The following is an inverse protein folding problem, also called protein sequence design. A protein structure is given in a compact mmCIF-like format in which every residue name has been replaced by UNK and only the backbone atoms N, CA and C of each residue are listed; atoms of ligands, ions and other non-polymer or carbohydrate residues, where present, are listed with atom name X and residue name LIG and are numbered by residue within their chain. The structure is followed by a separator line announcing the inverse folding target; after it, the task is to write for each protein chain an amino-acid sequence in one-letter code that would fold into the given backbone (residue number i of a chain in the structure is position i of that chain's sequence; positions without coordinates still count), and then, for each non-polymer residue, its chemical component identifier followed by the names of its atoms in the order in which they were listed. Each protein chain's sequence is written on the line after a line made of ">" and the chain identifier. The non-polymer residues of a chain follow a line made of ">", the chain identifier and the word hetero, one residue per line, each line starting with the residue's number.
data_IF_119942308590
#
_entry.id   IF_119942308590
#
_cell.length_a   1.000
_cell.length_b   1.000
_cell.length_c   1.000
_cell.angle_alpha   90.00
_cell.angle_beta   90.00
_cell.angle_gamma   90.00
#
_symmetry.space_group_name_H-M   'P 1'
#
loop_
_entity.id
_entity.type
_entity.pdbx_description
1 polymer ?
#
# COMPACT_ATOMS: atom_id res chain seq x y z
N UNK A 1 4.32 -9.96 -6.90
CA UNK A 1 5.25 -9.60 -5.58
C UNK A 1 4.60 -9.71 -4.30
N UNK A 2 3.32 -10.03 -4.58
CA UNK A 2 2.57 -10.45 -3.33
C UNK A 2 2.67 -12.03 -2.53
N UNK A 3 2.41 -13.07 -3.04
CA UNK A 3 2.39 -14.38 -3.05
C UNK A 3 3.94 -14.68 -2.38
N UNK A 4 5.17 -14.24 -2.74
CA UNK A 4 6.08 -14.37 -1.84
C UNK A 4 5.91 -13.70 -0.63
N UNK A 5 5.18 -13.01 -0.09
CA UNK A 5 5.18 -12.45 1.19
C UNK A 5 4.46 -13.36 1.72
N UNK A 6 3.29 -14.13 1.63
CA UNK A 6 2.46 -15.31 2.12
C UNK A 6 3.19 -15.99 2.14
N UNK A 7 3.98 -16.71 1.47
CA UNK A 7 5.00 -17.79 1.47
C UNK A 7 5.49 -17.73 2.83
N UNK A 8 6.00 -16.12 3.02
CA UNK A 8 7.44 -15.79 3.67
C UNK A 8 6.99 -16.39 5.12
N UNK A 9 5.47 -15.54 5.41
CA UNK A 9 4.80 -15.66 6.41
C UNK A 9 4.70 -16.98 7.29
N UNK A 10 3.84 -17.37 6.18
CA UNK A 10 3.78 -19.23 6.59
C UNK A 10 4.92 -19.71 6.93
N UNK A 11 6.08 -19.63 6.65
CA UNK A 11 7.51 -20.21 6.47
C UNK A 11 7.73 -20.06 8.06
N UNK A 12 7.80 -18.58 7.96
CA UNK A 12 8.68 -17.66 9.38
C UNK A 12 7.51 -18.31 10.71
N UNK A 13 6.71 -18.21 10.41
CA UNK A 13 5.77 -18.39 11.71
C UNK A 13 5.91 -20.08 12.24
N UNK A 14 5.76 -21.00 11.00
CA UNK A 14 6.11 -22.58 11.40
C UNK A 14 7.46 -22.49 11.79
N UNK A 15 8.78 -21.59 11.54
CA UNK A 15 10.06 -21.68 12.34
C UNK A 15 10.31 -21.08 13.26
N UNK A 16 9.22 -20.11 13.67
CA UNK A 16 9.15 -19.61 14.95
C UNK A 16 8.37 -20.85 16.13
N UNK A 17 7.22 -21.15 15.81
CA UNK A 17 7.05 -22.46 16.22
C UNK A 17 7.55 -23.81 16.74
N UNK A 18 8.41 -24.08 15.85
CA UNK A 18 9.55 -25.32 15.93
C UNK A 18 10.57 -25.13 17.11
N UNK A 19 11.21 -23.42 16.66
CA UNK A 19 12.53 -22.99 17.32
C UNK A 19 12.34 -22.89 19.06
N UNK A 20 11.16 -22.41 19.02
CA UNK A 20 10.96 -21.29 20.57
C UNK A 20 10.20 -22.59 21.26
N UNK A 21 10.34 -22.79 22.94
CA UNK A 21 9.51 -23.85 23.51
C UNK A 21 8.05 -23.52 23.79
N UNK A 22 7.56 -23.16 23.05
CA UNK A 22 6.27 -22.27 23.36
C UNK A 22 5.27 -22.75 23.52
N UNK A 23 4.19 -22.80 24.53
CA UNK A 23 2.70 -22.93 25.13
C UNK A 23 1.98 -23.58 23.98
N UNK A 24 0.75 -24.33 23.97
CA UNK A 24 -0.54 -24.65 23.06
C UNK A 24 -1.06 -23.15 22.83
N UNK A 25 -1.17 -22.13 23.89
CA UNK A 25 -1.82 -20.78 23.85
C UNK A 25 -0.98 -19.76 23.14
N UNK A 26 0.30 -19.88 22.84
CA UNK A 26 1.16 -19.04 22.30
C UNK A 26 1.27 -19.61 20.81
N UNK A 27 1.54 -20.95 20.65
CA UNK A 27 1.42 -21.22 19.22
C UNK A 27 0.42 -21.07 18.57
N UNK A 28 -1.11 -21.18 19.15
CA UNK A 28 -2.45 -20.55 18.72
C UNK A 28 -2.62 -19.09 18.17
N UNK A 29 -2.40 -18.59 19.14
CA UNK A 29 -1.98 -16.55 18.60
C UNK A 29 -0.94 -16.84 17.62
N UNK A 30 0.05 -16.91 17.35
CA UNK A 30 0.61 -16.90 16.44
C UNK A 30 0.25 -17.42 15.31
N UNK A 31 -0.52 -18.48 15.30
CA UNK A 31 -1.33 -19.15 14.12
C UNK A 31 -2.00 -17.97 13.51
N UNK A 32 -2.93 -17.29 14.67
CA UNK A 32 -3.99 -16.51 14.35
C UNK A 32 -3.65 -15.32 14.14
N UNK A 33 -2.41 -14.92 14.37
CA UNK A 33 -1.87 -13.57 14.10
C UNK A 33 -1.40 -13.73 12.41
N UNK A 34 -0.34 -15.15 11.79
CA UNK A 34 -0.30 -15.35 10.88
C UNK A 34 -1.14 -15.15 9.92
N UNK A 35 -2.51 -15.97 9.98
CA UNK A 35 -4.03 -15.67 9.22
C UNK A 35 -4.45 -14.40 9.44
N UNK A 36 -4.53 -13.51 10.64
CA UNK A 36 -4.64 -12.21 9.90
C UNK A 36 -3.99 -11.38 9.12
N UNK A 37 -2.47 -11.72 8.83
CA UNK A 37 -1.85 -10.50 8.17
C UNK A 37 -1.91 -11.33 7.05
N UNK A 38 -2.39 -12.54 6.58
CA UNK A 38 -2.38 -13.31 5.64
C UNK A 38 -3.81 -12.16 4.79
N UNK A 39 -4.85 -12.41 5.42
CA UNK A 39 -6.04 -11.57 4.94
C UNK A 39 -5.74 -9.90 4.76
N UNK A 40 -4.85 -9.75 5.43
CA UNK A 40 -4.65 -7.72 5.54
C UNK A 40 -3.64 -7.72 4.11
N UNK A 41 -2.95 -8.58 3.87
CA UNK A 41 -1.89 -8.58 2.59
C UNK A 41 -2.33 -8.86 1.24
N UNK A 42 -3.85 -9.97 1.48
CA UNK A 42 -4.76 -10.09 0.57
C UNK A 42 -5.54 -9.09 0.22
N UNK A 43 -6.55 -8.35 1.10
CA UNK A 43 -7.06 -7.50 1.06
C UNK A 43 -6.62 -5.83 0.45
N UNK A 44 -5.04 -5.57 0.79
CA UNK A 44 -4.07 -4.57 0.38
C UNK A 44 -3.75 -4.94 -1.24
N UNK A 45 -3.58 -6.18 -1.62
CA UNK A 45 -3.35 -6.61 -3.17
C UNK A 45 -4.01 -6.34 -3.98
N UNK A 46 -5.43 -6.86 -3.55
CA UNK A 46 -6.83 -6.16 -4.25
C UNK A 46 -7.05 -4.88 -4.59
N UNK A 47 -7.00 -3.94 -3.73
CA UNK A 47 -7.54 -2.90 -3.63
C UNK A 47 -6.23 -2.41 -4.71
N UNK A 48 -5.13 -2.15 -4.27
CA UNK A 48 -3.54 -1.88 -5.10
C UNK A 48 -4.22 -2.24 -6.50
N UNK A 49 -4.54 -3.53 -6.76
CA UNK A 49 -4.92 -3.96 -8.26
C UNK A 49 -5.86 -3.79 -8.67
N UNK A 50 -6.81 -2.89 -7.79
CA UNK A 50 -8.28 -2.38 -8.92
C UNK A 50 -7.61 -0.73 -8.99
N UNK A 51 -6.57 0.22 -7.84
CA UNK A 51 -6.36 1.17 -7.78
C UNK A 51 -5.49 1.33 -9.78
N UNK A 52 -4.47 0.23 -9.86
CA UNK A 52 -3.54 0.28 -10.77
C UNK A 52 -4.41 -0.29 -12.06
N UNK A 53 -5.43 -0.81 -12.29
CA UNK A 53 -6.42 -1.30 -12.93
C UNK A 53 -6.74 0.14 -13.98
N UNK A 54 -7.54 0.58 -13.02
CA UNK A 54 -8.14 2.08 -13.30
C UNK A 54 -7.37 3.11 -13.69
N UNK A 55 -6.23 3.17 -13.15
CA UNK A 55 -5.15 4.41 -13.97
C UNK A 55 -4.52 3.53 -15.52
N UNK A 56 -4.49 2.06 -15.28
CA UNK A 56 -4.20 1.96 -16.84
C UNK A 56 -5.14 2.22 -17.82
N UNK A 57 -6.55 1.78 -17.14
CA UNK A 57 -7.25 2.27 -18.05
C UNK A 57 -8.05 3.43 -18.50
N UNK A 58 -7.60 4.44 -17.67
CA UNK A 58 -7.46 5.88 -17.97
C UNK A 58 -6.87 6.30 -18.82
N UNK A 59 -5.48 5.51 -18.47
CA UNK A 59 -4.59 6.00 -19.40
C UNK A 59 -4.69 5.62 -21.25
N UNK A 60 -5.22 4.02 -21.34
CA UNK A 60 -5.36 3.36 -22.45
C UNK A 60 -6.50 4.02 -23.62
N UNK A 61 -7.57 4.45 -22.85
CA UNK A 61 -8.87 5.38 -23.07
C UNK A 61 -8.65 6.13 -24.03
N UNK A 62 -7.12 7.20 -23.33
CA UNK A 62 -6.70 8.37 -23.65
C UNK A 62 -7.00 9.68 -22.71
N UNK A 63 -8.08 9.27 -21.97
CA UNK A 63 -8.55 9.70 -20.91
C UNK A 63 -7.62 10.68 -19.38
N UNK A 64 -6.84 10.15 -19.47
CA UNK A 64 -5.56 10.72 -19.01
C UNK A 64 -4.17 10.73 -19.26
N UNK A 65 -3.36 11.49 -19.87
CA UNK A 65 -1.87 11.52 -20.41
C UNK A 65 -1.12 10.87 -19.31
N UNK A 66 -0.20 9.95 -19.80
CA UNK A 66 1.25 9.79 -18.59
C UNK A 66 2.25 11.05 -19.29
N UNK A 67 2.67 11.98 -18.56
CA UNK A 67 4.47 12.36 -18.70
C UNK A 67 5.26 11.75 -17.12
N UNK A 68 6.25 11.46 -17.66
CA UNK A 68 7.42 10.92 -16.21
C UNK A 68 6.11 10.47 -15.22
N UNK A 69 6.40 10.70 -14.05
CA UNK A 69 5.89 9.77 -12.69
C UNK A 69 4.23 10.69 -12.59
N UNK A 70 3.89 11.53 -13.57
CA UNK A 70 2.21 12.09 -13.68
C UNK A 70 1.64 11.65 -14.12
N UNK A 71 0.42 12.20 -13.40
CA UNK A 71 -0.71 11.32 -14.37
C UNK A 71 -1.60 12.56 -14.44
N UNK A 72 -2.36 13.56 -15.48
CA UNK A 72 -2.65 14.47 -16.19
C UNK A 72 -4.63 13.86 -16.67
N UNK A 73 -5.60 14.92 -16.04
CA UNK A 73 -6.72 14.92 -17.07
C UNK A 73 -6.65 15.40 -18.64
N UNK A 74 -7.28 14.68 -19.54
CA UNK A 74 -7.43 15.55 -20.82
C UNK A 74 -7.69 16.87 -21.11
N UNK A 75 -8.70 17.48 -19.71
CA UNK A 75 -8.76 18.59 -19.77
C UNK A 75 -7.89 19.87 -19.22
N UNK A 76 -6.54 19.34 -19.11
CA UNK A 76 -5.15 19.82 -18.35
C UNK A 76 -5.77 19.69 -16.79
N UNK A 77 -7.15 19.22 -15.90
CA UNK A 77 -7.13 19.48 -14.64
C UNK A 77 -6.11 18.05 -13.75
N UNK A 78 -4.87 18.41 -13.74
CA UNK A 78 -4.05 17.49 -12.73
C UNK A 78 -4.73 17.53 -11.50
N UNK A 79 -4.92 16.13 -10.94
CA UNK A 79 -5.21 15.64 -9.32
C UNK A 79 -3.58 15.65 -8.63
N UNK A 80 -3.47 16.26 -8.19
CA UNK A 80 -2.49 16.56 -6.99
C UNK A 80 -2.74 15.87 -6.41
N UNK A 81 -2.11 14.80 -5.75
CA UNK A 81 -2.07 13.35 -4.97
C UNK A 81 -0.92 14.13 -3.65
N UNK A 82 -1.98 15.22 -2.31
CA UNK A 82 -1.44 16.17 -1.48
C UNK A 82 -1.74 15.14 -0.50
N UNK A 83 0.13 14.62 -0.16
CA UNK A 83 0.38 13.80 1.10
C UNK A 83 0.43 14.68 1.68
N UNK A 84 -0.81 14.58 2.45
CA UNK A 84 -1.22 15.74 3.99
C UNK A 84 -0.13 15.09 5.15
N UNK A 85 1.42 16.32 4.65
CA UNK A 85 2.13 16.25 5.45
C UNK A 85 1.62 17.32 6.38
N UNK A 86 1.25 16.95 7.96
CA UNK A 86 0.90 17.94 9.28
C UNK A 86 1.75 18.96 8.72
N UNK A 87 1.20 20.32 8.13
CA UNK A 87 2.00 21.73 7.96
C UNK A 87 1.67 22.49 9.51
N UNK A 88 3.04 22.17 10.40
CA UNK A 88 3.20 23.05 11.10
C UNK A 88 3.18 24.95 10.48
N UNK A 89 2.58 25.28 11.39
CA UNK A 89 2.32 26.79 10.85
C UNK A 89 3.73 27.61 10.90
N UNK A 90 4.00 28.75 10.31
CA UNK A 90 5.16 29.38 9.78
C UNK A 90 4.86 30.21 9.43
N UNK A 91 4.62 31.80 10.08
CA UNK A 91 4.39 32.97 9.46
C UNK A 91 5.58 33.37 9.14
N UNK A 92 5.77 33.60 7.37
CA UNK A 92 6.10 35.40 7.41
C UNK A 92 5.95 36.04 5.81
N UNK A 93 5.33 37.03 5.71
CA UNK A 93 5.66 38.35 4.83
C UNK A 93 5.82 38.13 3.57
N UNK A 94 5.21 38.96 2.38
CA UNK A 94 5.14 39.67 1.79
C UNK A 94 5.91 40.49 1.41
N UNK A 95 6.60 40.48 0.07
CA UNK A 95 7.04 41.40 -0.66
C UNK A 95 7.23 42.01 -1.62
N UNK A 96 6.27 42.45 -2.30
CA UNK A 96 6.26 42.52 -4.02
C UNK A 96 6.88 43.87 -4.06
N UNK A 97 7.79 43.82 -5.49
CA UNK A 97 8.17 45.50 -5.89
C UNK A 97 7.92 44.48 -7.96
#
# INVERSE_FOLDING_TARGET
>A
MFPGWTLYIEYATQKIAETFPSSEEEKRQLFHFRDTLKQLLLGTQRQARKKLTMLYKAVAEGTYGVEGERLYAPDGTGMYAEIRTPRGEGHRRRGRV
#
